data_IF_957091321524
#
_entry.id   IF_957091321524
#
_cell.length_a   1.000
_cell.length_b   1.000
_cell.length_c   1.000
_cell.angle_alpha   90.00
_cell.angle_beta   90.00
_cell.angle_gamma   90.00
#
_symmetry.space_group_name_H-M   'P 1'
#
loop_
_entity.id
_entity.type
_entity.pdbx_description
1 polymer ?
#
# COMPACT_ATOMS: atom_id res chain seq x y z
N UNK A 1 5.51 4.39 29.22
CA UNK A 1 4.12 4.61 28.22
C UNK A 1 4.21 3.67 27.45
N UNK A 2 3.99 2.53 27.70
CA UNK A 2 3.66 1.52 26.64
C UNK A 2 2.68 2.40 25.15
N UNK A 3 2.57 2.45 23.79
CA UNK A 3 1.93 2.96 23.16
C UNK A 3 1.45 1.62 22.36
N UNK A 4 0.11 1.20 22.75
CA UNK A 4 -0.01 0.20 22.08
C UNK A 4 -0.63 1.24 20.57
N UNK A 5 -0.44 0.73 19.23
CA UNK A 5 -0.53 1.58 18.28
C UNK A 5 -2.47 1.38 18.83
N UNK A 6 -3.25 2.35 18.05
CA UNK A 6 -4.19 2.18 17.47
C UNK A 6 -5.12 0.95 16.85
N UNK A 7 -4.16 0.46 16.40
CA UNK A 7 -4.12 -0.61 15.48
C UNK A 7 -4.06 -2.10 15.69
N UNK A 8 -3.84 -2.18 17.10
CA UNK A 8 -3.89 -3.43 16.95
C UNK A 8 -5.43 -3.91 18.58
N UNK A 9 -6.53 -4.52 17.92
CA UNK A 9 -7.57 -5.27 18.83
C UNK A 9 -7.30 -6.38 18.28
N UNK A 10 -7.99 -7.21 19.56
CA UNK A 10 -7.82 -8.62 19.88
C UNK A 10 -8.94 -9.21 18.69
N UNK A 11 -8.50 -10.53 18.21
CA UNK A 11 -8.62 -11.13 17.30
C UNK A 11 -10.44 -11.63 17.41
N UNK A 12 -10.85 -10.33 16.34
CA UNK A 12 -12.60 -11.47 16.14
C UNK A 12 -13.47 -10.45 16.73
N UNK A 13 -13.27 -9.20 16.94
CA UNK A 13 -14.29 -8.00 16.66
C UNK A 13 -14.14 -6.73 16.34
N UNK A 14 -14.02 -6.49 15.01
CA UNK A 14 -15.01 -4.95 14.77
C UNK A 14 -14.25 -5.15 13.42
N UNK A 15 -15.50 -4.28 12.60
CA UNK A 15 -15.37 -4.46 10.65
C UNK A 15 -14.58 -3.00 10.66
N UNK A 16 -13.47 -2.75 11.10
CA UNK A 16 -12.45 -1.84 10.57
C UNK A 16 -11.57 -1.87 9.92
N UNK A 17 -10.84 -3.29 9.85
CA UNK A 17 -10.01 -4.00 8.77
C UNK A 17 -10.71 -3.64 7.69
N UNK A 18 -11.80 -4.31 7.03
CA UNK A 18 -12.76 -3.62 6.01
C UNK A 18 -13.02 -2.10 5.73
N UNK A 19 -13.23 -1.02 6.64
CA UNK A 19 -12.97 0.19 6.28
C UNK A 19 -12.16 0.66 5.93
N UNK A 20 -10.89 0.39 6.55
CA UNK A 20 -9.80 0.75 5.69
C UNK A 20 -9.30 0.32 3.94
N UNK A 21 -9.65 -0.94 3.98
CA UNK A 21 -10.13 -1.27 2.39
C UNK A 21 -10.45 -0.02 1.59
N UNK A 22 -11.65 0.58 2.03
CA UNK A 22 -12.39 1.74 1.46
C UNK A 22 -12.35 2.60 1.58
N UNK A 23 -11.46 2.80 2.35
CA UNK A 23 -11.49 4.82 1.98
C UNK A 23 -10.75 5.35 0.81
N UNK A 24 -11.25 5.97 1.16
CA UNK A 24 -11.04 6.93 -0.72
C UNK A 24 -9.44 7.64 -0.52
N UNK A 25 -8.68 7.84 -1.71
CA UNK A 25 -7.93 8.32 -1.56
C UNK A 25 -7.74 9.61 -2.85
N UNK A 26 -8.64 10.89 -2.10
CA UNK A 26 -9.14 12.15 -2.79
C UNK A 26 -7.79 12.89 -3.99
N UNK A 27 -8.06 12.95 -4.68
CA UNK A 27 -6.64 13.54 -6.14
C UNK A 27 -6.65 14.50 -5.67
N UNK A 28 -5.06 14.72 -5.77
CA UNK A 28 -5.05 16.39 -5.26
C UNK A 28 -3.78 16.55 -6.63
N UNK A 29 -3.37 17.81 -6.98
CA UNK A 29 -2.25 18.22 -7.81
C UNK A 29 -1.13 17.76 -7.12
N UNK A 30 0.16 17.14 -7.78
CA UNK A 30 1.31 16.78 -7.22
C UNK A 30 1.46 17.60 -6.35
N UNK A 31 2.62 17.45 -4.89
CA UNK A 31 3.25 18.99 -4.42
C UNK A 31 4.47 19.04 -4.81
N UNK A 32 5.06 20.15 -4.72
CA UNK A 32 6.39 20.89 -5.63
C UNK A 32 7.43 20.35 -3.95
N UNK A 33 8.86 19.97 -4.78
CA UNK A 33 9.77 19.57 -3.73
C UNK A 33 9.61 18.23 -2.93
N UNK A 34 10.34 17.90 -2.56
CA UNK A 34 10.27 16.70 -1.45
C UNK A 34 8.83 15.54 -1.41
N UNK A 35 8.02 16.25 -0.88
CA UNK A 35 6.68 15.70 -1.00
C UNK A 35 6.66 15.32 -2.42
N UNK A 36 6.87 16.04 -3.23
CA UNK A 36 6.61 15.19 -4.91
C UNK A 36 7.22 14.18 -4.84
N UNK A 37 8.61 14.12 -5.03
CA UNK A 37 9.37 13.21 -5.10
C UNK A 37 9.09 11.69 -4.26
N UNK A 38 8.99 11.97 -3.03
CA UNK A 38 7.91 10.77 -2.19
C UNK A 38 6.93 10.24 -2.80
N UNK A 39 6.18 11.47 -3.69
CA UNK A 39 4.85 10.55 -3.92
C UNK A 39 4.71 10.12 -5.53
N UNK A 40 5.87 10.71 -6.03
CA UNK A 40 5.90 10.03 -7.45
C UNK A 40 7.35 9.11 -8.39
N UNK A 41 7.51 8.78 -6.86
CA UNK A 41 8.92 7.98 -7.27
C UNK A 41 8.37 6.82 -7.38
N UNK A 42 9.02 6.20 -9.04
CA UNK A 42 8.84 4.54 -8.87
C UNK A 42 9.89 3.66 -8.14
N UNK A 43 10.63 3.87 -7.52
CA UNK A 43 11.61 3.26 -6.43
C UNK A 43 10.59 1.86 -5.75
N UNK A 44 11.19 1.29 -4.98
CA UNK A 44 11.01 0.04 -3.84
C UNK A 44 10.69 1.30 -2.60
N UNK A 45 9.40 1.29 -2.25
CA UNK A 45 9.15 2.10 -1.04
C UNK A 45 10.14 1.66 0.18
N UNK A 46 10.25 0.35 0.20
CA UNK A 46 10.67 -0.49 1.51
C UNK A 46 12.39 -0.13 1.43
N UNK A 47 13.00 -0.01 0.67
CA UNK A 47 14.27 0.06 0.31
C UNK A 47 14.61 2.08 0.60
N UNK A 48 13.71 2.81 0.15
CA UNK A 48 13.76 4.26 0.48
C UNK A 48 13.44 4.12 1.97
N UNK A 49 12.61 3.54 2.55
CA UNK A 49 12.22 4.02 4.00
C UNK A 49 13.72 3.44 5.06
N UNK A 50 14.09 2.19 4.68
CA UNK A 50 15.11 1.96 4.95
C UNK A 50 16.54 2.74 5.14
N UNK A 51 16.50 3.34 4.20
CA UNK A 51 17.48 4.82 3.91
C UNK A 51 17.13 5.96 4.51
N UNK A 52 15.99 6.05 4.48
CA UNK A 52 15.76 7.33 5.18
C UNK A 52 15.90 6.99 6.98
N UNK A 53 15.40 5.97 7.81
CA UNK A 53 15.27 5.66 8.79
C UNK A 53 16.52 4.84 9.48
N UNK A 54 17.27 4.38 8.32
CA UNK A 54 18.17 3.46 9.22
C UNK A 54 18.10 2.28 9.38
N UNK A 55 16.65 1.71 9.00
CA UNK A 55 16.26 0.53 9.25
C UNK A 55 14.91 -0.49 8.43
N UNK A 56 14.86 -1.57 8.08
CA UNK A 56 14.12 -2.29 7.08
C UNK A 56 12.63 -2.37 7.64
N UNK A 57 11.92 -1.70 6.65
CA UNK A 57 10.33 -2.05 7.29
C UNK A 57 10.04 -3.17 7.08
N UNK A 58 8.99 -3.44 7.91
CA UNK A 58 8.41 -4.54 8.59
C UNK A 58 6.86 -4.82 8.23
N UNK A 59 6.06 -5.17 7.28
CA UNK A 59 4.62 -5.53 6.91
C UNK A 59 3.98 -6.03 7.96
N UNK A 60 3.18 -5.35 9.01
CA UNK A 60 1.95 -5.63 9.81
C UNK A 60 0.84 -5.82 9.05
N UNK A 61 0.31 -6.75 8.63
CA UNK A 61 -0.88 -7.08 8.38
C UNK A 61 -2.22 -6.94 8.94
N UNK A 62 -3.17 -6.11 8.74
CA UNK A 62 -4.12 -5.79 9.57
C UNK A 62 -5.53 -6.41 8.93
N UNK A 63 -5.84 -6.50 7.95
CA UNK A 63 -6.55 -7.44 6.91
C UNK A 63 -6.10 -8.01 5.73
N UNK A 64 -6.32 -9.23 5.33
CA UNK A 64 -6.53 -9.53 4.18
C UNK A 64 -7.84 -10.89 3.84
N UNK A 65 -7.75 -10.77 2.42
CA UNK A 65 -8.94 -11.45 2.23
C UNK A 65 -9.46 -11.21 0.83
N UNK A 66 -10.83 -12.04 0.15
CA UNK A 66 -11.61 -11.69 -0.79
C UNK A 66 -12.75 -10.94 -0.58
N UNK A 67 -12.90 -9.61 -0.69
CA UNK A 67 -13.82 -8.53 -0.79
C UNK A 67 -14.18 -7.91 -1.87
N UNK A 68 -15.26 -7.80 -2.51
CA UNK A 68 -15.99 -6.75 -3.70
C UNK A 68 -14.81 -6.06 -3.96
N UNK A 69 -14.21 -5.47 -5.05
CA UNK A 69 -13.77 -4.25 -5.53
C UNK A 69 -14.04 -3.41 -5.54
N UNK A 70 -13.95 -2.16 -5.04
CA UNK A 70 -14.54 -0.68 -5.54
C UNK A 70 -14.41 -0.63 -7.43
N UNK A 71 -14.90 0.52 -7.78
CA UNK A 71 -15.11 0.43 -8.86
C UNK A 71 -13.58 0.90 -9.47
N UNK A 72 -13.35 2.14 -8.72
CA UNK A 72 -11.69 2.66 -9.48
C UNK A 72 -10.73 1.20 -9.67
N UNK A 73 -10.69 0.71 -8.60
CA UNK A 73 -9.56 -0.83 -8.68
C UNK A 73 -10.10 -1.43 -9.12
N UNK A 74 -11.23 -2.17 -9.45
CA UNK A 74 -11.95 -2.64 -10.79
C UNK A 74 -11.61 -2.10 -12.23
N UNK A 75 -12.01 -1.20 -12.43
CA UNK A 75 -11.51 -0.24 -13.71
C UNK A 75 -9.83 -0.27 -13.59
N UNK A 76 -9.27 -0.03 -13.07
CA UNK A 76 -7.71 0.42 -12.63
C UNK A 76 -7.22 -1.48 -13.47
N UNK A 77 -7.89 -2.09 -12.90
CA UNK A 77 -7.47 -3.60 -13.75
C UNK A 77 -7.94 -4.40 -14.31
N UNK A 78 -8.65 -3.89 -14.78
CA UNK A 78 -9.60 -4.11 -16.24
C UNK A 78 -10.46 -5.50 -15.63
N UNK A 79 -10.63 -5.62 -14.64
CA UNK A 79 -11.68 -6.55 -14.76
C UNK A 79 -12.82 -5.70 -14.62
N UNK A 80 -13.92 -7.03 -14.43
CA UNK A 80 -15.64 -6.35 -14.56
C UNK A 80 -16.11 -6.08 -13.06
N UNK A 81 -17.42 -5.32 -13.35
CA UNK A 81 -17.68 -4.68 -12.50
C UNK A 81 -18.65 -6.18 -11.22
N UNK A 82 -18.56 -5.49 -9.78
CA UNK A 82 -18.73 -6.97 -9.08
C UNK A 82 -18.04 -7.86 -8.52
N UNK A 83 -16.68 -7.85 -9.83
CA UNK A 83 -15.67 -8.61 -9.78
C UNK A 83 -15.30 -8.35 -8.19
N UNK A 84 -14.42 -9.90 -7.82
CA UNK A 84 -13.95 -10.15 -6.09
C UNK A 84 -12.47 -9.86 -6.44
N UNK A 85 -11.73 -9.12 -6.01
CA UNK A 85 -10.51 -8.81 -5.65
C UNK A 85 -10.17 -9.51 -4.17
N UNK A 86 -8.42 -9.99 -4.22
CA UNK A 86 -7.82 -10.36 -2.96
C UNK A 86 -7.40 -9.12 -2.66
N UNK A 87 -7.65 -8.23 -1.39
CA UNK A 87 -7.29 -7.02 -0.64
C UNK A 87 -6.11 -7.44 0.38
N UNK A 88 -5.46 -6.67 0.25
CA UNK A 88 -4.91 -6.69 1.65
C UNK A 88 -4.39 -5.01 2.35
N UNK A 89 -4.66 -4.88 3.71
CA UNK A 89 -4.30 -4.11 4.37
C UNK A 89 -3.31 -4.10 5.24
N UNK A 90 -2.29 -2.97 5.18
CA UNK A 90 -1.16 -3.15 6.43
C UNK A 90 -0.68 -2.04 6.72
N UNK A 91 0.21 -2.20 7.72
CA UNK A 91 1.06 -1.00 8.29
C UNK A 91 2.81 -1.42 7.40
N UNK A 92 3.62 -0.69 6.95
CA UNK A 92 4.96 -0.52 7.24
C UNK A 92 5.66 -0.12 8.04
N UNK A 93 5.87 -0.58 9.46
CA UNK A 93 6.76 -0.58 10.54
C UNK A 93 8.14 -0.47 10.37
N UNK A 94 8.52 0.82 10.64
CA UNK A 94 9.85 0.97 11.05
C UNK A 94 10.66 1.39 12.44
N UNK A 95 11.61 0.37 13.09
CA UNK A 95 11.68 0.80 14.40
C UNK A 95 10.49 1.24 15.20
N UNK A 96 9.61 0.10 15.32
CA UNK A 96 8.47 0.03 16.04
C UNK A 96 7.64 0.96 15.63
N UNK A 97 7.47 1.92 14.59
CA UNK A 97 6.62 3.19 14.51
C UNK A 97 5.94 2.82 13.22
N UNK A 98 4.36 2.86 12.52
CA UNK A 98 4.01 2.97 11.81
C UNK A 98 4.11 4.09 10.45
N UNK A 99 4.64 3.88 9.26
CA UNK A 99 5.46 4.94 8.45
C UNK A 99 4.18 4.88 7.36
N UNK A 100 3.69 3.60 6.99
CA UNK A 100 2.91 3.84 5.81
C UNK A 100 1.59 2.97 5.93
N UNK A 101 0.22 3.15 5.72
CA UNK A 101 -0.52 2.57 5.55
C UNK A 101 -0.73 2.14 4.21
N UNK A 102 -0.54 0.97 3.92
CA UNK A 102 -1.00 0.14 2.58
C UNK A 102 -1.34 -0.31 2.49
N UNK A 103 -2.51 -0.45 0.84
CA UNK A 103 -3.38 -1.31 0.53
C UNK A 103 -3.04 -1.84 -0.77
N UNK A 104 -3.37 -3.13 -0.49
CA UNK A 104 -2.82 -3.68 -2.23
C UNK A 104 -4.09 -4.47 -2.90
N UNK A 105 -4.46 -4.26 -4.08
CA UNK A 105 -5.96 -5.61 -4.64
C UNK A 105 -5.18 -6.26 -5.93
N UNK A 106 -5.44 -6.97 -6.27
CA UNK A 106 -5.20 -8.05 -7.22
C UNK A 106 -6.34 -9.04 -7.61
N UNK A 107 -6.79 -9.15 -8.98
CA UNK A 107 -7.52 -10.65 -9.13
C UNK A 107 -6.97 -11.90 -9.10
N UNK A 108 -7.60 -12.67 -8.96
CA UNK A 108 -7.24 -14.29 -8.49
C UNK A 108 -7.01 -14.91 -9.33
N UNK A 109 -7.74 -14.49 -11.07
CA UNK A 109 -7.31 -14.89 -11.83
C UNK A 109 -6.19 -14.95 -12.64
N UNK A 110 -5.74 -15.37 -13.49
CA UNK A 110 -4.16 -15.62 -14.15
C UNK A 110 -2.95 -16.16 -12.99
N UNK A 111 -3.08 -16.38 -11.65
CA UNK A 111 -2.00 -16.63 -11.15
C UNK A 111 -1.84 -18.03 -10.75
N UNK A 112 -0.69 -18.02 -11.19
CA UNK A 112 -0.42 -19.88 -10.69
C UNK A 112 -0.76 -20.10 -9.64
N UNK A 113 -1.33 -21.45 -9.14
CA UNK A 113 -1.19 -21.68 -7.49
C UNK A 113 -0.22 -21.49 -6.36
N UNK A 114 1.11 -22.29 -6.84
CA UNK A 114 2.11 -21.49 -6.32
C UNK A 114 2.45 -20.24 -5.91
N UNK A 115 2.15 -19.27 -6.90
CA UNK A 115 2.12 -18.06 -6.63
C UNK A 115 1.48 -17.27 -5.58
N UNK A 116 0.06 -17.60 -5.94
CA UNK A 116 -1.09 -17.37 -5.20
C UNK A 116 -0.74 -17.79 -3.78
N UNK A 117 -0.48 -18.83 -3.85
CA UNK A 117 -0.52 -19.55 -2.21
C UNK A 117 0.89 -18.77 -1.79
N UNK A 118 1.52 -18.30 -2.36
CA UNK A 118 2.79 -17.44 -1.76
C UNK A 118 2.43 -15.55 -1.47
N UNK A 119 1.34 -15.23 -2.27
CA UNK A 119 0.69 -13.79 -2.11
C UNK A 119 -0.29 -13.84 -1.03
N UNK A 120 -0.83 -14.80 -0.94
CA UNK A 120 -1.79 -15.13 0.56
C UNK A 120 -1.36 -15.49 1.42
N UNK A 121 -0.44 -16.02 2.00
CA UNK A 121 0.56 -16.56 2.84
C UNK A 121 1.75 -15.31 3.54
N UNK A 122 1.97 -14.72 2.55
CA UNK A 122 2.99 -13.64 2.91
C UNK A 122 2.85 -12.54 3.74
N UNK A 123 3.83 -12.27 4.78
CA UNK A 123 4.10 -10.95 5.43
C UNK A 123 5.14 -10.46 4.69
N UNK A 124 5.62 -10.60 3.81
CA UNK A 124 6.39 -9.78 2.76
C UNK A 124 5.61 -8.77 2.68
N UNK A 125 6.58 -7.31 2.32
CA UNK A 125 5.75 -6.44 1.18
C UNK A 125 5.63 -7.19 -0.29
N UNK A 126 4.79 -6.65 -0.69
CA UNK A 126 4.38 -7.29 -1.92
C UNK A 126 5.48 -7.07 -3.24
N UNK A 127 5.93 -5.76 -3.15
CA UNK A 127 7.02 -5.36 -3.99
C UNK A 127 8.26 -6.23 -3.85
N UNK A 128 9.06 -6.08 -2.79
CA UNK A 128 10.20 -6.92 -2.28
C UNK A 128 9.94 -8.72 -3.01
N UNK A 129 8.81 -8.95 -2.26
CA UNK A 129 8.70 -10.34 -3.06
C UNK A 129 8.89 -10.41 -4.46
N UNK A 130 7.59 -9.62 -5.28
CA UNK A 130 8.00 -10.05 -6.72
C UNK A 130 9.21 -9.83 -7.42
N UNK A 131 9.98 -9.02 -6.53
CA UNK A 131 11.69 -8.85 -6.70
C UNK A 131 12.44 -10.05 -6.40
N UNK A 132 12.17 -10.79 -5.23
CA UNK A 132 12.37 -12.35 -4.98
C UNK A 132 12.45 -12.88 -6.12
N UNK A 133 11.29 -13.10 -7.00
CA UNK A 133 11.45 -13.88 -7.91
C UNK A 133 11.28 -13.70 -9.61
N UNK A 134 12.59 -12.94 -9.07
CA UNK A 134 13.00 -11.89 -10.59
C UNK A 134 12.03 -11.31 -11.20
N UNK A 135 10.90 -11.11 -10.92
CA UNK A 135 9.97 -9.96 -11.74
C UNK A 135 9.74 -9.10 -11.21
N UNK A 136 11.14 -7.95 -11.51
CA UNK A 136 10.53 -6.36 -10.87
C UNK A 136 9.27 -6.05 -11.44
N UNK A 137 8.30 -5.40 -10.49
CA UNK A 137 7.50 -4.89 -11.28
C UNK A 137 7.82 -3.27 -11.78
N UNK A 138 7.20 -3.24 -12.66
CA UNK A 138 6.80 -1.75 -13.56
C UNK A 138 5.89 -1.03 -13.04
N UNK A 139 6.28 -0.10 -11.90
CA UNK A 139 5.71 1.02 -11.40
C UNK A 139 4.61 2.05 -12.23
N UNK A 140 3.27 2.14 -12.47
CA UNK A 140 2.66 3.32 -13.11
C UNK A 140 2.04 4.50 -12.05
N UNK A 141 3.00 5.22 -11.99
CA UNK A 141 1.75 5.94 -10.98
C UNK A 141 0.47 6.63 -11.92
N UNK A 142 -0.33 6.61 -11.15
CA UNK A 142 -1.92 6.66 -10.76
C UNK A 142 -2.76 7.91 -10.60
N UNK A 143 -2.32 8.38 -9.61
CA UNK A 143 -2.87 8.94 -8.99
C UNK A 143 -2.19 9.54 -7.39
N UNK A 144 -2.00 10.67 -7.54
CA UNK A 144 -1.58 11.48 -5.98
C UNK A 144 -2.67 12.40 -5.12
N UNK A 145 -2.65 12.02 -3.73
CA UNK A 145 -3.65 12.62 -3.17
C UNK A 145 -3.59 12.55 -1.35
N UNK A 146 -4.56 12.61 -0.91
CA UNK A 146 -4.78 12.95 0.71
C UNK A 146 -5.86 11.77 1.14
N UNK A 147 -6.09 10.95 1.91
CA UNK A 147 -6.25 10.02 2.63
C UNK A 147 -6.86 10.55 4.26
N UNK A 148 -8.35 10.23 4.53
CA UNK A 148 -8.27 10.65 5.78
C UNK A 148 -8.34 9.32 6.73
N UNK A 149 -6.75 9.39 7.66
CA UNK A 149 -6.76 8.05 7.95
C UNK A 149 -7.19 7.74 9.91
N UNK A 150 -8.06 7.19 10.35
CA UNK A 150 -9.01 7.15 11.75
C UNK A 150 -7.91 6.82 12.52
N UNK A 151 -7.78 8.45 13.55
CA UNK A 151 -6.95 8.43 14.39
C UNK A 151 -5.79 9.35 14.63
N UNK A 152 -5.93 9.81 13.07
CA UNK A 152 -4.88 10.69 12.99
C UNK A 152 -5.34 12.52 11.96
N UNK A 153 -5.27 12.97 12.88
CA UNK A 153 -6.09 13.96 13.09
C UNK A 153 -5.88 15.45 11.66
N UNK A 154 -5.39 14.75 10.69
CA UNK A 154 -4.67 15.48 9.47
C UNK A 154 -4.53 14.67 8.20
N UNK A 155 -5.34 14.85 7.62
CA UNK A 155 -5.17 14.19 6.13
C UNK A 155 -3.71 13.12 5.41
N UNK A 156 -3.87 12.78 5.35
CA UNK A 156 -1.96 11.79 5.17
C UNK A 156 -1.95 12.04 3.63
N UNK A 157 -1.01 12.38 3.10
CA UNK A 157 -0.56 12.32 1.62
C UNK A 157 -0.39 11.16 1.04
N UNK A 158 -0.76 10.50 -0.02
CA UNK A 158 -1.16 9.03 -0.52
C UNK A 158 -0.79 9.17 -1.95
N UNK A 159 -0.77 8.05 -2.60
CA UNK A 159 -0.27 7.37 -3.95
C UNK A 159 -1.33 6.26 -4.15
N UNK A 160 -1.65 6.21 -5.88
CA UNK A 160 -1.77 5.26 -6.31
C UNK A 160 -0.93 4.60 -7.41
N UNK A 161 -0.76 3.37 -7.15
CA UNK A 161 0.16 2.94 -8.65
C UNK A 161 -0.56 1.60 -9.28
N UNK A 162 -0.26 0.95 -10.21
CA UNK A 162 -0.12 -0.40 -10.39
C UNK A 162 1.65 -0.80 -10.65
N UNK A 163 1.30 -1.62 -10.09
CA UNK A 163 2.69 -2.88 -10.43
C UNK A 163 2.24 -4.04 -11.51
N UNK A 164 2.87 -3.51 -12.29
CA UNK A 164 2.56 -4.30 -13.80
C UNK A 164 3.50 -5.11 -13.83
N UNK A 165 3.25 -6.45 -13.71
CA UNK A 165 4.13 -7.83 -13.91
C UNK A 165 4.71 -8.25 -14.80
N UNK A 166 4.30 -7.65 -16.19
CA UNK A 166 4.42 -7.92 -17.91
C UNK A 166 4.07 -9.08 -18.19
N UNK A 167 2.85 -9.41 -17.73
CA UNK A 167 1.87 -10.26 -17.98
C UNK A 167 0.15 -9.69 -17.63
N UNK A 168 -0.30 -10.11 -18.95
CA UNK A 168 -1.73 -9.77 -19.09
C UNK A 168 -2.64 -10.21 -18.08
N UNK A 169 -3.36 -9.29 -17.45
CA UNK A 169 -4.49 -10.00 -16.01
C UNK A 169 -3.43 -9.74 -14.62
N UNK A 170 -2.35 -9.90 -14.48
CA UNK A 170 -1.36 -9.64 -13.52
C UNK A 170 -1.19 -8.52 -12.74
N UNK A 171 -1.73 -7.48 -13.12
CA UNK A 171 -2.04 -6.37 -12.27
C UNK A 171 -2.12 -6.16 -11.07
N UNK A 172 -1.56 -5.86 -9.99
CA UNK A 172 -1.65 -5.28 -8.51
C UNK A 172 -2.04 -3.26 -8.57
N UNK A 173 -3.16 -3.44 -8.06
CA UNK A 173 -3.02 -1.81 -7.99
C UNK A 173 -2.59 -2.00 -6.23
N UNK A 174 -1.90 -0.90 -5.84
CA UNK A 174 -1.05 -0.29 -4.30
C UNK A 174 -1.17 0.85 -4.20
N UNK A 175 -2.25 1.00 -2.78
CA UNK A 175 -2.17 2.81 -2.67
C UNK A 175 -1.36 2.69 -1.09
N UNK A 176 -0.33 3.90 -1.04
CA UNK A 176 0.53 3.91 0.15
C UNK A 176 0.27 4.89 0.45
N UNK A 177 -0.45 4.94 1.66
CA UNK A 177 -0.46 6.44 2.34
C UNK A 177 0.47 6.79 3.67
N UNK A 178 1.13 7.93 3.55
CA UNK A 178 2.31 8.01 3.97
C UNK A 178 1.70 9.24 5.58
N UNK A 179 1.65 8.22 6.43
CA UNK A 179 1.54 8.85 7.84
C UNK A 179 2.27 9.73 8.40
N UNK A 180 2.04 10.18 9.15
CA UNK A 180 2.81 11.22 9.99
C UNK A 180 4.68 11.48 9.91
N UNK A 181 5.06 12.16 10.26
CA UNK A 181 6.55 11.81 10.22
C UNK A 181 7.28 10.78 9.33
N UNK A 182 6.53 10.80 8.06
CA UNK A 182 7.37 10.00 7.48
C UNK A 182 7.94 10.43 5.77
N UNK A 183 7.23 11.18 5.30
CA UNK A 183 7.43 12.36 4.24
C UNK A 183 8.21 13.27 5.48
N UNK A 184 9.87 14.05 5.10
CA UNK A 184 10.37 15.22 5.53
C UNK A 184 9.18 16.27 5.27
N UNK A 185 9.26 17.59 6.11
CA UNK A 185 8.53 18.30 5.83
C UNK A 185 8.98 19.42 5.18
N UNK A 186 10.63 19.57 5.04
CA UNK A 186 11.57 20.25 4.18
C UNK A 186 12.84 18.74 4.13
N UNK A 187 13.34 19.26 2.53
CA UNK A 187 14.67 19.09 2.57
C UNK A 187 14.90 20.28 1.93
N UNK A 188 15.90 21.36 2.28
CA UNK A 188 16.38 21.78 1.69
C UNK A 188 17.35 20.62 0.85
N UNK A 189 17.77 20.92 -0.31
CA UNK A 189 18.93 19.81 -1.15
C UNK A 189 20.38 20.72 -0.68
N UNK A 190 21.10 20.00 -0.24
CA UNK A 190 22.35 20.53 -0.48
C UNK A 190 23.16 21.38 -1.35
#
# INVERSE_FOLDING_TARGET
MSLRPPFTTPAGQDPWPEILWTLPLAERPIPSGMAGVWLTDEGVLTHRLADRFGARARLEVLWQGEAEGDPVRLALLGVSEGSRLFGRTGLLVVQGRPKVLTRMGLPRDGWRPEVWAGIVAGDQPIGEWLSSLGLPPHRRSLAIGEAEVPGIDTPCPGRRHILETGRPGLNIVVEEIFLPGTIPESLELP
#
